data_IF_791763142921
#
_entry.id   IF_791763142921
#
_cell.length_a   1.000
_cell.length_b   1.000
_cell.length_c   1.000
_cell.angle_alpha   90.00
_cell.angle_beta   90.00
_cell.angle_gamma   90.00
#
_symmetry.space_group_name_H-M   'P 1'
#
loop_
_entity.id
_entity.type
_entity.pdbx_description
1 polymer ?
#
# COMPACT_ATOMS: atom_id res chain seq x y z
N UNK A 1 48.34 16.33 -74.35
CA UNK A 1 46.97 15.21 -74.75
C UNK A 1 46.69 15.51 -73.63
N UNK A 2 45.46 15.60 -73.52
CA UNK A 2 44.98 15.06 -72.19
C UNK A 2 43.85 13.45 -72.00
N UNK A 3 44.09 12.70 -71.00
CA UNK A 3 43.25 11.59 -70.54
C UNK A 3 42.13 11.28 -70.92
N UNK A 4 41.23 10.58 -71.61
CA UNK A 4 39.85 10.71 -71.53
C UNK A 4 39.23 9.84 -69.97
N UNK A 5 38.29 10.96 -69.67
CA UNK A 5 37.54 10.94 -68.75
C UNK A 5 36.62 9.61 -68.63
N UNK A 6 36.59 8.44 -67.92
CA UNK A 6 35.56 7.43 -67.80
C UNK A 6 34.28 7.83 -66.93
N UNK A 7 33.15 7.74 -67.63
CA UNK A 7 31.86 8.27 -67.36
C UNK A 7 31.66 6.83 -66.09
N UNK A 8 30.75 6.99 -65.43
CA UNK A 8 30.28 6.41 -64.80
C UNK A 8 28.99 5.35 -65.33
N UNK A 9 29.08 4.19 -65.14
CA UNK A 9 28.35 3.17 -65.42
C UNK A 9 27.14 3.14 -64.77
N UNK A 10 25.89 3.49 -65.81
CA UNK A 10 24.67 3.79 -65.26
C UNK A 10 23.98 2.61 -65.00
N UNK A 11 23.96 1.42 -63.99
CA UNK A 11 22.94 -0.02 -63.98
C UNK A 11 22.19 0.75 -63.30
N UNK A 12 21.68 0.71 -64.78
CA UNK A 12 19.94 0.45 -64.79
C UNK A 12 19.20 -0.72 -64.08
N UNK A 13 18.57 -0.74 -62.47
CA UNK A 13 18.27 -1.42 -62.31
C UNK A 13 17.12 -2.23 -63.22
N UNK A 14 17.25 -3.19 -63.88
CA UNK A 14 15.75 -3.93 -64.86
C UNK A 14 14.77 -3.99 -64.34
N UNK A 15 13.81 -3.44 -64.41
CA UNK A 15 12.69 -3.80 -64.05
C UNK A 15 12.06 -4.79 -64.69
N UNK A 16 11.34 -6.01 -63.63
CA UNK A 16 11.32 -7.69 -64.18
C UNK A 16 10.53 -7.48 -65.11
N UNK A 17 10.44 -7.87 -66.40
CA UNK A 17 9.47 -7.57 -67.63
C UNK A 17 8.74 -8.77 -67.92
N UNK A 18 9.08 -9.98 -67.06
CA UNK A 18 8.44 -11.34 -67.29
C UNK A 18 7.65 -11.24 -66.37
N UNK A 19 6.03 -12.15 -66.51
CA UNK A 19 5.19 -12.48 -64.87
C UNK A 19 5.82 -13.65 -64.07
N UNK A 20 6.32 -14.31 -64.91
CA UNK A 20 7.17 -15.52 -64.05
C UNK A 20 8.48 -14.90 -63.28
N UNK A 21 9.14 -14.03 -63.85
CA UNK A 21 10.65 -13.58 -62.29
C UNK A 21 9.64 -12.82 -61.49
N UNK A 22 8.39 -11.91 -61.79
CA UNK A 22 7.77 -11.51 -60.47
C UNK A 22 7.25 -12.31 -59.46
N UNK A 23 6.67 -13.56 -59.81
CA UNK A 23 6.19 -14.49 -59.47
C UNK A 23 7.20 -15.30 -58.64
N UNK A 24 8.25 -15.48 -59.13
CA UNK A 24 9.69 -16.29 -58.66
C UNK A 24 9.86 -15.61 -57.63
N UNK A 25 10.18 -14.12 -57.89
CA UNK A 25 10.79 -13.28 -56.69
C UNK A 25 9.64 -13.35 -55.23
N UNK A 26 8.37 -13.00 -55.84
CA UNK A 26 7.46 -13.03 -54.71
C UNK A 26 7.60 -14.06 -54.22
N UNK A 27 7.40 -15.39 -54.81
CA UNK A 27 6.91 -16.76 -53.90
C UNK A 27 8.71 -17.04 -52.80
N UNK A 28 9.79 -16.64 -53.67
CA UNK A 28 10.92 -16.95 -52.86
C UNK A 28 10.98 -16.27 -51.36
N UNK A 29 10.49 -14.91 -51.39
CA UNK A 29 10.35 -13.67 -50.66
C UNK A 29 9.23 -14.36 -49.00
N UNK A 30 8.48 -14.23 -50.04
CA UNK A 30 6.69 -14.75 -48.88
C UNK A 30 6.76 -15.76 -48.36
N UNK A 31 7.37 -17.38 -48.85
CA UNK A 31 7.38 -18.33 -48.20
C UNK A 31 8.25 -18.31 -46.95
N UNK A 32 9.54 -18.03 -46.79
CA UNK A 32 10.06 -18.00 -45.71
C UNK A 32 9.29 -17.34 -44.52
N UNK A 33 9.09 -16.16 -45.05
CA UNK A 33 8.30 -15.14 -44.14
C UNK A 33 7.01 -15.75 -43.52
N UNK A 34 6.29 -16.41 -44.62
CA UNK A 34 4.98 -16.98 -43.34
C UNK A 34 5.11 -18.26 -42.61
N UNK A 35 6.39 -19.12 -43.21
CA UNK A 35 6.73 -20.20 -42.35
C UNK A 35 7.38 -19.75 -40.94
N UNK A 36 8.07 -18.91 -40.94
CA UNK A 36 8.77 -17.79 -39.61
C UNK A 36 7.73 -17.45 -38.63
N UNK A 37 6.37 -17.09 -39.43
CA UNK A 37 4.86 -16.00 -38.82
C UNK A 37 4.61 -17.38 -38.42
N UNK A 38 4.67 -18.47 -38.82
CA UNK A 38 3.61 -19.97 -38.53
C UNK A 38 4.17 -20.58 -37.07
N UNK A 39 5.84 -20.42 -37.17
CA UNK A 39 6.67 -21.10 -36.07
C UNK A 39 6.43 -20.07 -35.06
N UNK A 40 6.72 -18.73 -34.98
CA UNK A 40 6.31 -17.81 -34.04
C UNK A 40 4.80 -18.08 -33.35
N UNK A 41 3.31 -18.31 -33.83
CA UNK A 41 2.00 -18.23 -33.67
C UNK A 41 2.92 -19.50 -32.97
N UNK A 42 3.11 -20.73 -33.56
CA UNK A 42 3.28 -22.26 -32.67
C UNK A 42 4.08 -22.20 -31.54
N UNK A 43 5.01 -21.33 -31.52
CA UNK A 43 5.55 -21.16 -30.00
C UNK A 43 4.95 -20.18 -29.26
N UNK A 44 4.73 -19.54 -29.69
CA UNK A 44 3.20 -18.39 -28.78
C UNK A 44 2.42 -19.30 -28.05
N UNK A 45 1.53 -20.31 -28.67
CA UNK A 45 0.47 -21.22 -28.28
C UNK A 45 1.69 -21.89 -26.85
N UNK A 46 2.26 -22.52 -27.65
CA UNK A 46 3.54 -23.36 -26.49
C UNK A 46 4.15 -22.18 -25.20
N UNK A 47 3.97 -21.53 -25.39
CA UNK A 47 4.15 -20.38 -23.93
C UNK A 47 3.08 -20.33 -23.51
N UNK A 48 2.03 -20.01 -23.96
CA UNK A 48 0.44 -19.93 -23.44
C UNK A 48 0.32 -21.31 -22.57
N UNK A 49 0.70 -22.26 -23.25
CA UNK A 49 0.07 -23.96 -22.90
C UNK A 49 1.27 -24.30 -21.38
N UNK A 50 2.50 -23.64 -21.67
CA UNK A 50 3.21 -23.41 -20.23
C UNK A 50 2.99 -22.91 -19.12
N UNK A 51 3.10 -21.31 -19.66
CA UNK A 51 2.37 -19.63 -18.53
C UNK A 51 1.00 -20.45 -17.90
N UNK A 52 -0.09 -21.49 -18.66
CA UNK A 52 -1.02 -21.61 -18.21
C UNK A 52 -1.13 -22.91 -17.33
N UNK A 53 -0.22 -23.79 -17.24
CA UNK A 53 0.34 -24.80 -15.93
C UNK A 53 1.25 -24.26 -15.33
N UNK A 54 1.97 -23.13 -15.16
CA UNK A 54 2.71 -22.53 -13.65
C UNK A 54 1.79 -21.66 -13.10
N UNK A 55 0.85 -20.85 -13.90
CA UNK A 55 -0.50 -20.25 -13.58
C UNK A 55 -1.46 -20.92 -12.51
N UNK A 56 -1.70 -21.70 -12.99
CA UNK A 56 -2.49 -23.06 -12.40
C UNK A 56 -1.51 -23.79 -11.01
N UNK A 57 -0.56 -23.90 -11.02
CA UNK A 57 -0.24 -24.27 -9.79
C UNK A 57 0.18 -23.17 -8.85
N UNK A 58 0.70 -21.80 -9.02
CA UNK A 58 1.06 -21.02 -8.07
C UNK A 58 -0.43 -20.34 -7.30
N UNK A 59 -1.37 -20.09 -8.34
CA UNK A 59 -2.87 -19.27 -8.15
C UNK A 59 -3.91 -20.52 -7.55
N UNK A 60 -3.64 -22.00 -7.10
CA UNK A 60 -4.18 -22.64 -6.62
C UNK A 60 -4.55 -22.12 -5.16
N UNK A 61 -4.23 -21.09 -4.21
CA UNK A 61 -5.48 -21.28 -3.75
C UNK A 61 -6.22 -20.07 -3.03
N UNK A 62 -6.50 -19.45 -4.51
CA UNK A 62 -7.30 -18.37 -5.19
C UNK A 62 -8.94 -18.68 -5.37
N UNK A 63 -9.81 -18.01 -5.26
CA UNK A 63 -10.61 -18.35 -5.37
C UNK A 63 -11.00 -18.66 -7.49
N UNK A 64 -11.61 -19.58 -8.05
CA UNK A 64 -11.65 -19.74 -9.15
C UNK A 64 -11.82 -19.01 -10.03
N UNK A 65 -12.63 -17.60 -9.50
CA UNK A 65 -13.81 -16.73 -10.74
C UNK A 65 -12.14 -15.97 -11.01
N UNK A 66 -11.45 -15.56 -9.96
CA UNK A 66 -9.95 -14.46 -10.01
C UNK A 66 -9.51 -15.17 -10.43
N UNK A 67 -9.04 -16.60 -10.50
CA UNK A 67 -7.74 -17.17 -11.31
C UNK A 67 -7.95 -17.30 -12.74
N UNK A 68 -9.67 -17.18 -13.37
CA UNK A 68 -9.88 -17.83 -14.45
C UNK A 68 -9.71 -16.67 -15.38
N UNK A 69 -9.66 -15.04 -14.33
CA UNK A 69 -9.82 -14.20 -15.37
C UNK A 69 -8.70 -13.59 -15.20
N UNK A 70 -7.65 -14.15 -14.28
CA UNK A 70 -6.17 -13.58 -14.71
C UNK A 70 -5.75 -14.53 -15.88
N UNK A 71 -6.03 -15.86 -15.87
CA UNK A 71 -5.66 -16.67 -16.66
C UNK A 71 -5.84 -16.08 -17.99
N UNK A 72 -6.92 -15.65 -18.38
CA UNK A 72 -7.61 -15.21 -19.55
C UNK A 72 -7.06 -13.71 -20.26
N UNK A 73 -6.75 -12.81 -19.15
CA UNK A 73 -5.61 -11.46 -19.43
C UNK A 73 -4.39 -12.09 -19.97
N UNK A 74 -3.80 -12.76 -19.62
CA UNK A 74 -2.60 -13.26 -19.21
C UNK A 74 -2.09 -14.18 -21.01
N UNK A 75 -3.15 -14.80 -21.55
CA UNK A 75 -3.12 -15.32 -22.32
C UNK A 75 -3.47 -14.34 -23.64
N UNK A 76 -4.41 -13.38 -23.00
CA UNK A 76 -4.64 -12.35 -24.00
C UNK A 76 -3.45 -11.58 -24.59
N UNK A 77 -2.94 -11.37 -23.55
CA UNK A 77 -1.38 -10.23 -23.39
C UNK A 77 -0.74 -10.86 -24.26
N UNK A 78 -0.25 -12.46 -23.88
CA UNK A 78 0.53 -13.66 -24.59
C UNK A 78 0.46 -13.27 -26.24
N UNK A 79 -0.98 -13.69 -26.73
CA UNK A 79 -1.58 -13.54 -27.67
C UNK A 79 -1.43 -12.55 -28.87
N UNK A 80 -1.67 -11.04 -28.12
CA UNK A 80 -1.31 -10.03 -28.58
C UNK A 80 0.18 -9.94 -29.42
N UNK A 81 1.36 -10.18 -27.88
CA UNK A 81 2.40 -9.84 -28.85
C UNK A 81 2.88 -11.08 -29.93
N UNK A 82 2.40 -12.20 -29.60
CA UNK A 82 2.84 -13.63 -30.82
C UNK A 82 2.20 -12.71 -32.14
N UNK A 83 0.93 -11.77 -32.19
CA UNK A 83 0.61 -11.53 -32.86
C UNK A 83 1.15 -10.53 -33.88
N UNK A 84 1.86 -9.02 -33.08
CA UNK A 84 2.25 -7.84 -33.53
C UNK A 84 3.81 -8.85 -33.98
N UNK A 85 4.05 -9.59 -33.41
CA UNK A 85 5.58 -10.30 -34.08
C UNK A 85 5.42 -10.71 -34.59
N UNK A 86 4.34 -11.84 -35.78
CA UNK A 86 4.41 -12.57 -36.67
C UNK A 86 3.72 -11.84 -37.75
N UNK A 87 3.51 -10.50 -37.35
CA UNK A 87 2.61 -9.22 -38.41
C UNK A 87 4.16 -8.78 -38.80
N UNK A 88 5.30 -8.04 -37.82
CA UNK A 88 6.72 -8.05 -38.31
C UNK A 88 7.21 -8.39 -39.45
N UNK A 89 7.50 -10.39 -39.03
CA UNK A 89 8.04 -10.96 -39.94
C UNK A 89 7.40 -10.62 -41.51
N UNK A 90 5.75 -10.77 -41.42
CA UNK A 90 5.82 -10.86 -42.52
C UNK A 90 5.78 -9.22 -43.66
N UNK A 91 6.72 -8.49 -42.96
CA UNK A 91 6.26 -6.92 -43.23
C UNK A 91 5.83 -6.06 -42.93
N UNK A 92 4.79 -6.36 -42.26
CA UNK A 92 3.83 -5.37 -42.06
C UNK A 92 4.18 -4.63 -41.06
N UNK A 93 4.17 -3.23 -41.48
CA UNK A 93 3.82 -2.23 -40.60
C UNK A 93 3.43 -2.44 -39.21
N UNK A 94 4.58 -2.93 -38.12
CA UNK A 94 3.53 -2.77 -37.14
C UNK A 94 3.85 -1.53 -35.98
N UNK A 95 4.17 -0.58 -35.81
CA UNK A 95 4.25 0.75 -35.27
C UNK A 95 3.28 0.96 -34.43
N UNK A 96 1.98 1.57 -35.81
CA UNK A 96 0.50 1.78 -35.59
C UNK A 96 0.06 0.92 -34.72
N UNK A 97 0.15 -0.09 -34.61
CA UNK A 97 -0.72 -1.32 -33.98
C UNK A 97 0.16 -0.76 -32.30
N UNK A 98 1.29 -1.11 -32.46
CA UNK A 98 2.16 -0.95 -31.49
C UNK A 98 1.80 0.47 -30.46
N UNK A 99 1.36 1.20 -31.12
CA UNK A 99 0.99 2.43 -30.87
C UNK A 99 0.06 2.35 -30.03
N UNK A 100 -1.41 2.05 -30.62
CA UNK A 100 -2.62 1.51 -30.30
C UNK A 100 -2.68 0.75 -28.65
N UNK A 101 -1.86 0.10 -29.03
CA UNK A 101 -2.06 -1.04 -27.92
C UNK A 101 -0.77 -0.42 -27.11
N UNK A 102 0.19 0.29 -26.94
CA UNK A 102 0.71 1.23 -25.92
C UNK A 102 -0.38 2.15 -24.93
N UNK A 103 -0.88 2.95 -25.99
CA UNK A 103 -2.37 3.50 -25.56
C UNK A 103 -3.29 2.94 -24.87
N UNK A 104 -3.22 1.76 -25.30
CA UNK A 104 -5.08 0.82 -24.47
C UNK A 104 -4.03 0.50 -23.32
N UNK A 105 -3.09 0.08 -23.21
CA UNK A 105 -2.06 -0.13 -21.92
C UNK A 105 -2.03 0.33 -21.00
N UNK A 106 -1.58 1.63 -21.18
CA UNK A 106 -1.28 2.78 -21.04
C UNK A 106 -3.03 3.30 -19.84
N UNK A 107 -4.19 3.10 -20.80
CA UNK A 107 -5.38 3.56 -19.80
C UNK A 107 -6.10 2.94 -19.13
N UNK A 108 -5.40 1.04 -19.45
CA UNK A 108 -5.45 0.43 -18.14
C UNK A 108 -4.62 0.26 -17.11
N UNK A 109 -3.74 0.64 -17.65
CA UNK A 109 -2.53 0.99 -16.31
C UNK A 109 -3.08 1.51 -15.47
N UNK A 110 -3.03 3.08 -16.14
CA UNK A 110 -4.08 4.49 -15.19
C UNK A 110 -5.73 3.62 -14.28
N UNK A 111 -6.48 3.14 -15.16
CA UNK A 111 -7.37 2.85 -14.53
C UNK A 111 -7.10 1.71 -13.33
N UNK A 112 -6.45 1.12 -13.14
CA UNK A 112 -6.02 -0.10 -12.24
C UNK A 112 -4.65 0.80 -11.03
N UNK A 113 -4.09 2.19 -11.56
CA UNK A 113 -3.38 2.54 -10.93
C UNK A 113 -3.75 2.32 -9.21
N UNK A 114 -4.75 2.75 -8.73
CA UNK A 114 -5.19 3.04 -7.20
C UNK A 114 -5.23 1.44 -6.84
N UNK A 115 -5.98 0.33 -7.29
CA UNK A 115 -5.55 -1.06 -7.32
C UNK A 115 -4.33 -1.43 -6.86
N UNK A 116 -3.65 -1.76 -7.77
CA UNK A 116 -1.91 -1.42 -7.36
C UNK A 116 -1.20 -0.70 -6.66
N UNK A 117 -1.73 0.29 -6.25
CA UNK A 117 -1.23 1.08 -5.11
C UNK A 117 -1.91 0.57 -3.06
N UNK A 118 -2.77 0.03 -3.83
CA UNK A 118 -3.39 -0.83 -2.32
C UNK A 118 -2.85 -1.82 -2.22
N UNK A 119 -2.22 -2.56 -3.16
CA UNK A 119 -1.55 -4.25 -3.49
C UNK A 119 -0.07 -3.38 -2.73
N UNK A 120 0.59 -2.60 -3.52
CA UNK A 120 1.58 -2.63 -3.05
C UNK A 120 1.61 -1.87 -1.22
N UNK A 121 1.03 -1.23 -1.31
CA UNK A 121 0.88 -0.89 0.41
C UNK A 121 0.64 -2.01 1.47
N UNK A 122 -0.28 -2.98 1.08
CA UNK A 122 -0.64 -3.93 1.62
C UNK A 122 1.12 -4.50 1.80
N UNK A 123 1.76 -5.37 1.18
CA UNK A 123 2.40 -5.50 0.79
C UNK A 123 3.74 -5.41 1.29
N UNK A 124 3.75 -3.97 1.77
CA UNK A 124 4.92 -3.27 2.83
C UNK A 124 4.20 -3.15 4.19
N UNK A 125 2.83 -2.93 4.70
CA UNK A 125 2.34 -3.75 6.24
C UNK A 125 2.92 -4.81 6.59
N UNK A 126 2.56 -5.47 5.68
CA UNK A 126 3.08 -7.08 6.27
C UNK A 126 4.44 -7.36 6.41
N UNK A 127 5.18 -6.61 5.37
CA UNK A 127 6.71 -6.55 5.53
C UNK A 127 7.12 -6.10 6.51
N UNK A 128 7.13 -4.80 6.78
CA UNK A 128 7.56 -3.84 7.48
C UNK A 128 6.81 -3.90 9.27
N UNK A 129 5.89 -4.52 9.11
CA UNK A 129 4.81 -4.89 10.42
C UNK A 129 4.94 -3.44 11.42
N UNK A 130 4.70 -1.96 11.04
CA UNK A 130 4.08 -1.04 11.74
C UNK A 130 3.29 -1.49 12.49
N UNK A 131 2.21 -2.12 12.70
CA UNK A 131 1.73 -2.99 13.49
C UNK A 131 0.80 -4.20 13.01
N UNK A 132 0.40 -5.08 14.06
CA UNK A 132 0.05 -6.39 13.75
C UNK A 132 -1.65 -6.82 14.29
N UNK A 133 -2.14 -7.77 13.79
CA UNK A 133 -3.40 -8.00 13.91
C UNK A 133 -3.23 -8.13 15.96
N UNK A 134 -4.80 -7.60 16.17
CA UNK A 134 -4.89 -7.00 17.93
C UNK A 134 -4.48 -5.76 18.20
N UNK A 135 -3.61 -5.42 17.27
CA UNK A 135 -2.93 -3.73 17.90
C UNK A 135 -3.90 -2.71 17.87
N UNK A 136 -4.24 -1.86 18.80
CA UNK A 136 -4.92 -0.71 19.16
C UNK A 136 -4.60 0.68 18.21
N UNK A 137 -4.70 1.13 16.73
CA UNK A 137 -4.17 2.03 16.19
C UNK A 137 -5.36 3.26 16.41
N UNK A 138 -4.58 4.03 15.59
CA UNK A 138 -5.24 5.36 14.82
C UNK A 138 -4.82 5.91 13.82
N UNK A 139 -5.17 5.78 13.14
CA UNK A 139 -4.67 5.84 11.53
C UNK A 139 -5.63 6.28 10.48
N UNK A 140 -6.00 6.86 9.23
CA UNK A 140 -6.68 7.42 8.06
C UNK A 140 -7.86 8.09 9.37
N UNK A 141 -8.15 8.43 10.14
CA UNK A 141 -9.63 8.98 10.80
C UNK A 141 -10.07 7.60 11.05
N UNK A 142 -9.21 6.75 12.06
CA UNK A 142 -9.98 5.79 12.43
C UNK A 142 -9.46 5.44 13.19
N UNK A 143 -10.17 5.20 14.61
CA UNK A 143 -9.58 4.24 16.29
C UNK A 143 -9.84 3.36 16.57
N UNK A 144 -9.19 2.27 16.72
CA UNK A 144 -9.58 0.65 17.10
C UNK A 144 -8.97 -0.36 16.89
N UNK A 145 -9.25 -2.08 17.02
CA UNK A 145 -8.47 -2.72 16.84
C UNK A 145 -7.98 -3.21 15.90
N UNK A 146 -6.99 -3.70 15.38
CA UNK A 146 -7.02 -4.18 14.19
C UNK A 146 -7.43 -5.60 13.45
N UNK A 147 -8.23 -6.52 13.04
CA UNK A 147 -8.57 -7.76 13.14
C UNK A 147 -8.10 -8.54 11.90
N UNK A 148 -7.80 -7.55 11.21
CA UNK A 148 -7.45 -8.37 9.72
C UNK A 148 -6.60 -7.66 8.64
N UNK A 149 -4.92 -8.03 7.96
CA UNK A 149 -4.92 -7.23 7.33
C UNK A 149 -4.92 -7.94 5.33
N UNK A 150 -5.75 -7.67 4.90
CA UNK A 150 -6.16 -8.04 3.62
C UNK A 150 -5.29 -7.38 2.45
N UNK A 151 -5.11 -7.75 1.47
CA UNK A 151 -4.54 -7.69 0.24
C UNK A 151 -4.58 -6.25 -0.38
N UNK A 152 -5.82 -5.48 0.11
CA UNK A 152 -6.11 -3.99 -0.59
C UNK A 152 -6.71 -3.13 0.62
N UNK A 153 -6.87 -3.84 1.96
CA UNK A 153 -7.54 -2.99 2.98
C UNK A 153 -7.72 -4.02 3.87
N UNK A 154 -7.27 -3.12 4.70
CA UNK A 154 -7.36 -3.58 6.35
C UNK A 154 -8.58 -3.41 7.09
N UNK A 155 -8.96 -4.02 8.22
CA UNK A 155 -10.11 -4.15 8.30
C UNK A 155 -9.75 -3.77 10.03
N UNK A 156 -10.44 -2.68 10.74
CA UNK A 156 -10.69 -2.18 11.90
C UNK A 156 -11.86 -2.44 12.89
N UNK A 157 -11.68 -2.79 13.90
CA UNK A 157 -12.92 -2.99 14.57
C UNK A 157 -13.20 -1.80 16.18
N UNK A 158 -13.91 -0.75 15.91
CA UNK A 158 -13.70 0.49 16.52
C UNK A 158 -14.60 -0.05 18.11
N UNK A 159 -14.29 0.73 19.08
CA UNK A 159 -14.74 0.33 20.19
C UNK A 159 -16.32 0.44 20.46
N UNK A 160 -16.72 0.69 19.62
CA UNK A 160 -18.40 0.76 19.66
C UNK A 160 -18.84 -0.56 18.68
N UNK A 161 -18.04 -1.91 18.42
CA UNK A 161 -18.05 -2.93 17.90
C UNK A 161 -18.13 -2.73 16.44
N UNK A 162 -18.34 -1.36 15.18
CA UNK A 162 -18.24 -1.57 14.12
C UNK A 162 -16.84 -1.62 13.10
N UNK A 163 -17.04 -2.68 12.32
CA UNK A 163 -16.20 -3.20 11.51
C UNK A 163 -15.85 -2.25 10.28
N UNK A 164 -14.79 -1.25 10.36
CA UNK A 164 -14.53 -0.24 9.20
C UNK A 164 -13.21 -1.54 8.77
N UNK A 165 -13.66 -0.88 6.80
CA UNK A 165 -13.09 -0.82 6.08
C UNK A 165 -11.88 -0.31 5.58
N UNK A 166 -10.58 -0.10 5.63
CA UNK A 166 -9.59 0.70 5.23
C UNK A 166 -8.69 0.65 4.15
N UNK A 167 -8.81 1.54 2.83
CA UNK A 167 -7.44 0.81 1.72
C UNK A 167 -6.43 0.90 2.33
N UNK A 168 -5.52 0.35 2.02
CA UNK A 168 -3.81 0.06 2.68
C UNK A 168 -3.13 1.34 2.71
N UNK A 169 -3.13 1.64 1.10
CA UNK A 169 -2.89 3.01 0.82
C UNK A 169 -3.40 3.95 2.02
N UNK A 170 -4.38 4.32 2.54
CA UNK A 170 -4.49 5.31 3.38
C UNK A 170 -3.87 4.77 4.52
N UNK A 171 -3.50 3.59 5.56
CA UNK A 171 -2.92 3.42 6.57
C UNK A 171 -1.51 3.50 6.22
N UNK A 172 -0.86 3.41 5.21
CA UNK A 172 0.78 3.31 4.52
C UNK A 172 1.20 4.47 4.56
N UNK A 173 0.13 5.93 3.65
CA UNK A 173 0.95 6.78 3.17
C UNK A 173 1.00 8.14 4.38
N UNK A 174 0.22 7.85 5.59
CA UNK A 174 -0.29 8.93 6.69
C UNK A 174 0.52 8.31 7.99
N UNK A 175 0.50 9.34 8.58
CA UNK A 175 0.81 9.05 9.92
C UNK A 175 -0.35 8.07 10.83
N UNK A 176 0.41 7.15 11.40
CA UNK A 176 -0.05 5.97 12.07
C UNK A 176 0.27 6.17 13.25
N UNK A 177 -0.53 6.54 14.22
CA UNK A 177 -0.36 6.02 16.09
C UNK A 177 -0.69 4.57 16.07
N UNK A 178 0.40 3.66 16.62
CA UNK A 178 -0.26 2.41 17.37
C UNK A 178 0.19 2.93 18.85
N UNK A 179 -0.83 2.11 19.41
CA UNK A 179 -1.43 2.71 20.86
C UNK A 179 -0.69 1.22 21.50
N UNK A 180 -0.97 0.66 21.06
CA UNK A 180 -0.60 -0.83 21.88
C UNK A 180 1.04 -1.58 21.80
N UNK A 181 1.99 -0.69 21.07
CA UNK A 181 3.23 -1.68 20.10
C UNK A 181 4.02 -1.39 21.16
N UNK A 182 3.94 0.00 21.90
CA UNK A 182 5.14 -0.32 23.38
C UNK A 182 4.60 -0.80 24.32
N UNK A 183 3.33 -1.04 24.82
CA UNK A 183 2.77 -1.76 26.14
C UNK A 183 2.54 -0.92 27.00
N UNK A 184 3.06 0.20 27.55
CA UNK A 184 2.58 0.96 28.56
C UNK A 184 2.31 2.45 27.84
N UNK A 185 1.55 3.15 28.75
CA UNK A 185 0.88 4.82 28.11
C UNK A 185 0.88 5.12 28.97
N UNK A 186 1.33 6.50 29.10
CA UNK A 186 1.13 7.48 30.03
C UNK A 186 -0.39 8.34 29.68
N UNK A 187 -0.98 8.01 30.88
CA UNK A 187 -2.39 9.17 30.87
C UNK A 187 -1.72 10.78 31.57
N UNK A 188 -2.01 11.72 30.58
CA UNK A 188 -2.23 13.07 30.86
C UNK A 188 -3.34 13.64 30.98
N UNK A 189 -3.26 14.39 32.47
CA UNK A 189 -4.41 14.77 33.33
C UNK A 189 -3.62 16.38 33.87
N UNK A 190 -5.06 17.40 33.19
CA UNK A 190 -5.05 18.78 33.74
C UNK A 190 -5.67 18.69 34.96
N UNK A 191 -5.02 18.81 35.94
CA UNK A 191 -5.47 19.44 37.15
C UNK A 191 -6.23 20.90 37.79
N UNK A 192 -7.16 21.28 37.77
CA UNK A 192 -7.00 22.62 38.22
C UNK A 192 -7.04 22.91 39.66
N UNK A 193 -6.34 23.28 40.38
CA UNK A 193 -6.26 23.45 41.74
C UNK A 193 -6.85 24.88 42.50
N UNK A 194 -7.36 25.72 41.79
CA UNK A 194 -7.47 26.69 42.19
C UNK A 194 -6.36 27.73 42.98
N UNK A 195 -6.80 28.17 43.96
CA UNK A 195 -6.09 28.88 45.21
C UNK A 195 -5.18 27.71 46.04
N UNK A 196 -6.05 26.42 46.11
CA UNK A 196 -5.16 25.28 47.00
C UNK A 196 -3.42 25.78 47.23
N UNK A 197 -2.86 24.79 48.12
CA UNK A 197 -1.35 25.16 48.28
C UNK A 197 -1.14 24.28 46.97
N UNK A 198 -0.10 24.47 46.36
CA UNK A 198 0.93 23.62 45.16
C UNK A 198 1.43 22.27 45.81
N UNK A 199 2.10 22.51 46.64
CA UNK A 199 3.45 21.65 47.30
C UNK A 199 2.34 20.13 48.06
N UNK A 200 1.38 20.81 48.65
CA UNK A 200 0.69 20.20 49.35
C UNK A 200 -0.54 19.00 48.45
N UNK A 201 -1.19 19.78 47.65
CA UNK A 201 -1.36 18.96 46.27
C UNK A 201 -0.97 18.21 45.58
N UNK A 202 0.54 18.40 45.05
CA UNK A 202 1.25 17.38 44.26
C UNK A 202 1.79 16.53 45.54
N UNK A 203 1.83 16.77 46.71
CA UNK A 203 2.16 15.51 47.67
C UNK A 203 1.16 14.82 47.89
N UNK A 204 0.01 14.67 47.99
CA UNK A 204 -1.13 14.46 48.37
C UNK A 204 -1.31 13.34 46.92
N UNK A 205 -1.57 14.06 45.87
CA UNK A 205 -1.96 13.57 44.89
C UNK A 205 -1.12 12.42 44.12
N UNK A 206 0.35 12.57 44.31
CA UNK A 206 1.04 11.36 44.22
C UNK A 206 1.15 10.13 45.03
N UNK A 207 1.03 10.34 46.47
CA UNK A 207 0.37 9.25 47.41
C UNK A 207 -0.86 8.89 47.34
N UNK A 208 -1.92 8.96 46.73
CA UNK A 208 -2.69 8.27 46.41
C UNK A 208 -2.98 7.88 44.71
N UNK A 209 -2.27 8.09 43.95
CA UNK A 209 -2.41 8.01 42.74
C UNK A 209 -0.89 6.84 42.42
N UNK A 210 0.08 6.85 43.15
CA UNK A 210 1.36 6.04 43.03
C UNK A 210 0.71 4.61 43.01
N UNK A 211 -0.02 4.34 44.78
CA UNK A 211 -0.25 3.27 44.96
C UNK A 211 -1.52 2.20 44.23
N UNK A 212 -2.26 3.34 43.19
CA UNK A 212 -3.33 2.57 42.47
C UNK A 212 -2.64 1.35 41.45
N UNK A 213 -3.65 0.51 41.49
CA UNK A 213 -3.16 -1.05 41.03
C UNK A 213 -2.72 -0.82 39.09
N UNK A 214 -3.56 -0.12 38.69
CA UNK A 214 -3.38 -0.06 36.93
C UNK A 214 -2.23 1.34 37.24
N UNK A 215 -1.41 1.66 38.11
CA UNK A 215 -0.52 2.49 38.10
C UNK A 215 0.78 1.94 37.82
N UNK A 216 1.84 2.04 36.83
CA UNK A 216 3.25 1.55 36.98
C UNK A 216 3.99 2.26 37.97
N UNK A 217 4.88 1.85 38.49
CA UNK A 217 6.01 2.11 39.69
C UNK A 217 6.86 2.94 39.16
N UNK A 218 7.53 2.18 37.50
CA UNK A 218 8.34 2.66 37.09
C UNK A 218 7.64 2.36 35.52
N UNK A 219 8.03 3.93 34.64
CA UNK A 219 8.21 5.25 34.77
C UNK A 219 7.29 5.74 36.24
N UNK A 220 8.19 6.38 36.99
CA UNK A 220 7.54 7.17 38.39
C UNK A 220 6.29 7.87 37.85
N UNK A 221 5.26 8.38 38.78
CA UNK A 221 4.56 9.08 38.81
C UNK A 221 5.06 10.63 38.69
N UNK A 222 4.90 11.15 37.87
CA UNK A 222 4.94 12.81 37.86
C UNK A 222 4.35 13.70 38.12
N UNK A 223 3.91 14.99 38.68
CA UNK A 223 3.02 15.80 38.94
C UNK A 223 3.73 17.09 39.28
N UNK A 224 3.44 18.15 38.09
CA UNK A 224 3.71 19.45 38.08
C UNK A 224 3.11 20.62 38.08
N UNK A 225 3.84 21.77 38.36
CA UNK A 225 2.34 23.19 37.80
C UNK A 225 2.66 23.47 36.10
N UNK A 226 1.57 23.25 35.72
CA UNK A 226 1.85 23.19 34.31
C UNK A 226 1.52 25.19 33.48
N UNK A 227 0.03 25.59 34.22
CA UNK A 227 0.37 26.78 34.22
C UNK A 227 -0.20 27.39 35.43
N UNK A 228 0.02 28.83 35.55
CA UNK A 228 -0.43 29.71 36.95
C UNK A 228 -1.40 30.78 36.22
N UNK A 229 -2.38 31.72 36.23
CA UNK A 229 -3.34 32.14 35.86
C UNK A 229 -4.26 33.12 36.90
N UNK A 230 -4.34 33.95 36.94
CA UNK A 230 -4.81 34.96 38.22
C UNK A 230 -6.11 34.45 39.23
N UNK A 231 -6.66 33.37 38.30
CA UNK A 231 -7.78 32.73 39.00
C UNK A 231 -7.60 30.99 39.03
N UNK A 232 -6.78 30.37 38.52
CA UNK A 232 -6.02 29.16 38.15
C UNK A 232 -4.99 28.81 38.19
N UNK A 233 -4.54 27.47 39.18
CA UNK A 233 -3.40 27.25 39.17
C UNK A 233 -3.82 25.53 38.36
N UNK A 234 -3.35 25.54 37.62
CA UNK A 234 -3.12 23.71 36.78
C UNK A 234 -2.25 23.04 36.85
N UNK A 235 -2.34 21.94 37.48
CA UNK A 235 -1.23 20.70 37.56
C UNK A 235 -1.33 19.75 36.55
N UNK A 236 0.17 19.38 36.08
CA UNK A 236 0.32 18.18 34.89
C UNK A 236 0.68 17.03 36.12
N UNK A 237 -0.66 15.57 35.61
CA UNK A 237 -0.08 14.63 36.40
C UNK A 237 -0.38 13.70 35.51
N UNK A 238 0.96 13.09 36.34
CA UNK A 238 1.39 12.25 34.20
C UNK A 238 1.56 10.47 34.90
N UNK A 239 0.80 9.55 35.40
CA UNK A 239 0.69 8.00 35.84
C UNK A 239 1.21 7.27 34.49
N UNK A 240 2.11 6.46 34.74
CA UNK A 240 1.60 5.60 33.35
C UNK A 240 0.92 4.68 33.90
N UNK A 241 0.56 3.67 32.84
CA UNK A 241 -0.32 2.24 32.61
C UNK A 241 -0.18 1.40 31.68
N UNK A 242 -0.25 0.10 31.72
CA UNK A 242 -0.39 -0.91 30.60
C UNK A 242 -1.70 0.07 29.67
N UNK A 243 -1.19 0.04 28.12
CA UNK A 243 -1.94 0.27 27.10
C UNK A 243 -3.53 -0.22 27.31
N UNK A 244 -3.49 -1.82 27.29
CA UNK A 244 -5.06 -2.17 27.20
C UNK A 244 -5.84 -1.68 28.21
N UNK A 245 -5.30 -1.34 29.38
CA UNK A 245 -6.21 -0.54 30.48
C UNK A 245 -6.36 0.88 30.34
N UNK A 246 -5.43 1.51 29.36
CA UNK A 246 -5.50 3.08 29.33
C UNK A 246 -6.51 3.82 30.05
N UNK A 247 -7.41 3.67 29.10
CA UNK A 247 -9.15 4.37 29.12
C UNK A 247 -9.57 3.85 30.53
N UNK A 248 -9.48 2.96 31.29
CA UNK A 248 -9.93 2.65 33.15
C UNK A 248 -9.27 3.19 33.61
N UNK A 249 -7.49 3.21 33.46
CA UNK A 249 -6.76 3.80 34.75
C UNK A 249 -7.15 5.16 34.46
N UNK A 250 -7.59 6.00 32.93
CA UNK A 250 -7.76 7.08 33.17
C UNK A 250 -8.83 8.04 33.24
N UNK A 251 -9.95 6.86 33.72
CA UNK A 251 -10.97 7.42 34.49
C UNK A 251 -10.94 6.99 36.39
N UNK A 252 -10.43 5.75 36.21
CA UNK A 252 -10.44 5.88 37.66
C UNK A 252 -9.73 6.86 38.81
N UNK A 253 -8.17 7.21 37.82
CA UNK A 253 -7.60 8.07 38.16
C UNK A 253 -8.27 9.33 38.04
N UNK A 254 -9.15 10.05 37.26
CA UNK A 254 -9.90 11.39 37.23
C UNK A 254 -10.75 11.24 38.32
N UNK A 255 -11.35 10.42 39.08
CA UNK A 255 -11.92 10.30 39.72
C UNK A 255 -11.63 10.46 41.00
N UNK A 256 -10.48 9.72 41.52
CA UNK A 256 -9.48 9.45 42.79
C UNK A 256 -9.42 11.25 42.89
N UNK A 257 -8.69 12.03 41.53
CA UNK A 257 -8.18 13.14 41.57
C UNK A 257 -9.18 14.22 42.02
N UNK A 258 -10.60 13.78 41.97
CA UNK A 258 -11.67 15.03 41.99
C UNK A 258 -11.94 14.70 43.18
N UNK A 259 -11.83 13.71 43.77
CA UNK A 259 -12.40 12.65 45.61
C UNK A 259 -11.30 13.78 46.18
N UNK A 260 -10.32 13.57 46.07
CA UNK A 260 -9.13 13.81 46.60
C UNK A 260 -9.34 15.46 47.04
N UNK A 261 -9.22 16.51 45.68
CA UNK A 261 -9.44 17.66 45.59
C UNK A 261 -10.56 18.23 46.32
N UNK A 262 -11.74 17.38 46.69
CA UNK A 262 -13.31 17.78 47.77
C UNK A 262 -12.76 17.99 48.86
N UNK A 263 -11.85 16.77 49.79
CA UNK A 263 -11.87 16.83 50.76
C UNK A 263 -10.48 17.85 51.31
N UNK A 264 -9.95 18.56 50.62
CA UNK A 264 -8.83 19.18 50.77
C UNK A 264 -9.39 20.54 51.06
N UNK A 265 -8.36 21.66 51.94
CA UNK A 265 -9.01 22.51 52.23
C UNK A 265 -8.49 23.69 51.04
N UNK A 266 -9.73 24.82 50.75
CA UNK A 266 -9.17 25.88 49.92
C UNK A 266 -8.73 27.12 50.66
N UNK A 267 -7.57 27.54 50.45
CA UNK A 267 -7.22 28.59 50.60
C UNK A 267 -7.64 29.88 49.91
N UNK A 268 -8.32 30.62 51.61
CA UNK A 268 -9.16 31.59 51.06
C UNK A 268 -8.56 32.76 50.38
#
# INVERSE_FOLDING_TARGET
MPSPTFLPEITVKTTPTSLYELLTEMTMELVPRILWAIAILALTRLIIGVVGRITRRLLQPMEPTIRKFFMQALEILILIVGIVAALNVLGIQTATLVAILGAAGLAIGLALQNSLSHFAAGVMLVSFRPFEVGDLIDGAGVSGIVDSIGIFSTTIITPDHVKIVVPNNNLFSGNLKNLTAMGTRRVDLEVDIGNRSIESTITQLLAVVEPHPLVLNDPKVTCHVLAIAPEKTVLYLRPWCAAEVYERARSEIQQIVKETLKEMPVEV
#
